data_IF_833339434442
#
_entry.id   IF_833339434442
#
_cell.length_a   1.000
_cell.length_b   1.000
_cell.length_c   1.000
_cell.angle_alpha   90.00
_cell.angle_beta   90.00
_cell.angle_gamma   90.00
#
_symmetry.space_group_name_H-M   'P 1'
#
loop_
_entity.id
_entity.type
_entity.pdbx_description
1 polymer ?
#
# COMPACT_ATOMS: atom_id res chain seq x y z
N UNK A 1 10.87 10.73 2.82
CA UNK A 1 9.81 10.52 2.56
C UNK A 1 9.50 9.38 3.60
N UNK A 2 8.13 8.98 4.31
CA UNK A 2 7.97 7.62 5.25
C UNK A 2 6.99 7.05 3.75
N UNK A 3 6.97 5.57 4.05
CA UNK A 3 6.37 4.87 3.67
C UNK A 3 4.88 4.17 4.53
N UNK A 4 3.60 4.00 4.39
CA UNK A 4 2.47 4.30 4.97
C UNK A 4 1.84 3.12 4.16
N UNK A 5 1.33 1.15 5.36
CA UNK A 5 0.92 0.37 5.05
C UNK A 5 -0.73 0.82 5.49
N UNK A 6 -1.50 1.02 4.52
CA UNK A 6 -3.20 1.10 4.71
C UNK A 6 -3.61 -0.75 4.93
N UNK A 7 -4.46 -0.46 6.76
CA UNK A 7 -5.22 -1.82 6.70
C UNK A 7 -6.34 -1.53 7.25
N UNK A 8 -7.59 -2.28 6.51
CA UNK A 8 -8.84 -2.04 6.85
C UNK A 8 -9.44 -3.65 6.95
N UNK A 9 -10.35 -3.41 7.95
CA UNK A 9 -11.25 -4.99 7.95
C UNK A 9 -11.56 -5.46 6.59
N UNK A 10 -11.33 -6.51 5.80
CA UNK A 10 -11.83 -7.41 4.78
C UNK A 10 -12.71 -8.13 5.45
N UNK A 11 -14.46 -7.91 4.80
CA UNK A 11 -15.36 -8.89 4.88
C UNK A 11 -15.20 -10.00 4.33
N UNK A 12 -14.72 -10.04 2.97
CA UNK A 12 -14.23 -11.15 2.16
C UNK A 12 -13.42 -12.13 2.45
N UNK A 13 -12.23 -11.79 3.23
CA UNK A 13 -11.20 -12.64 3.83
C UNK A 13 -11.13 -12.07 5.18
N UNK A 14 -11.60 -12.45 6.34
CA UNK A 14 -11.38 -11.73 7.82
C UNK A 14 -9.81 -12.33 8.17
N UNK A 15 -9.34 -11.40 8.79
CA UNK A 15 -7.84 -11.42 8.92
C UNK A 15 -6.79 -11.76 8.45
N UNK A 16 -7.09 -10.97 6.93
CA UNK A 16 -5.95 -11.88 5.30
C UNK A 16 -4.22 -11.16 5.55
N UNK A 17 -4.69 -10.19 6.24
CA UNK A 17 -2.91 -9.30 6.78
C UNK A 17 -2.51 -10.82 7.60
N UNK A 18 -2.61 -11.61 8.37
CA UNK A 18 -2.00 -11.99 9.40
C UNK A 18 -2.34 -13.55 8.58
N UNK A 19 -2.48 -14.04 7.54
CA UNK A 19 -2.55 -15.02 6.94
C UNK A 19 -0.81 -15.21 5.97
N UNK A 20 -0.43 -16.45 6.12
CA UNK A 20 1.14 -16.85 5.52
C UNK A 20 0.75 -17.09 4.27
N UNK A 21 1.92 -16.36 3.78
CA UNK A 21 2.97 -16.93 2.28
C UNK A 21 4.42 -16.83 3.15
N UNK A 22 4.84 -18.12 2.70
CA UNK A 22 6.56 -18.57 2.71
C UNK A 22 6.40 -18.81 3.87
N UNK A 23 5.63 -19.32 5.37
CA UNK A 23 5.17 -19.01 6.44
C UNK A 23 5.88 -18.14 7.01
N UNK A 24 5.29 -16.61 6.14
CA UNK A 24 5.45 -15.35 7.15
C UNK A 24 4.19 -14.47 6.64
N UNK A 25 3.71 -13.91 7.94
CA UNK A 25 2.19 -12.91 7.87
C UNK A 25 2.55 -12.44 6.64
N UNK A 26 1.35 -12.05 5.72
CA UNK A 26 1.71 -11.17 4.48
C UNK A 26 1.97 -9.90 4.94
N UNK A 27 1.39 -8.99 5.80
CA UNK A 27 1.75 -7.90 5.99
C UNK A 27 3.30 -7.46 6.38
N UNK A 28 3.69 -8.72 7.33
CA UNK A 28 5.44 -8.92 7.53
C UNK A 28 6.37 -8.83 6.27
N UNK A 29 5.76 -9.02 5.48
CA UNK A 29 6.20 -9.38 4.16
C UNK A 29 6.22 -7.81 3.46
N UNK A 30 5.01 -7.70 3.25
CA UNK A 30 5.11 -5.89 2.98
C UNK A 30 6.12 -4.96 3.80
N UNK A 31 5.74 -4.92 5.17
CA UNK A 31 6.14 -3.99 5.79
C UNK A 31 8.81 -4.02 5.93
N UNK A 32 8.72 -5.72 5.43
CA UNK A 32 9.93 -5.83 5.45
C UNK A 32 10.67 -5.54 4.05
N UNK A 33 9.61 -5.86 3.28
CA UNK A 33 9.74 -5.54 1.75
C UNK A 33 10.15 -3.80 1.56
N UNK A 34 8.98 -2.89 2.41
CA UNK A 34 9.14 -1.25 2.26
C UNK A 34 10.85 -1.03 2.92
N UNK A 35 11.16 -1.39 4.58
CA UNK A 35 12.37 -1.32 4.99
C UNK A 35 13.53 -1.77 4.17
N UNK A 36 13.56 -2.88 3.78
CA UNK A 36 14.87 -3.57 3.19
C UNK A 36 14.86 -2.62 1.79
N UNK A 37 14.44 -1.78 1.03
CA UNK A 37 14.43 -0.74 -0.08
C UNK A 37 15.62 0.10 0.95
N UNK A 38 15.93 0.42 1.71
CA UNK A 38 16.60 1.75 2.74
C UNK A 38 15.86 3.51 2.22
N UNK A 39 14.75 3.45 1.57
CA UNK A 39 14.47 4.73 0.92
C UNK A 39 13.63 5.48 2.08
N UNK A 40 12.96 4.80 2.91
CA UNK A 40 11.76 4.99 3.78
C UNK A 40 12.64 5.71 5.26
N UNK A 41 11.95 7.01 5.59
CA UNK A 41 12.44 7.36 6.95
C UNK A 41 11.78 6.45 8.07
N UNK A 42 10.78 6.07 7.89
CA UNK A 42 9.56 5.32 8.43
C UNK A 42 9.13 4.62 7.94
N UNK A 43 9.02 3.37 7.97
CA UNK A 43 7.67 2.59 7.66
C UNK A 43 6.69 2.09 8.41
N UNK A 44 5.29 2.66 8.58
CA UNK A 44 4.61 2.44 9.25
C UNK A 44 3.11 1.98 8.65
N UNK A 45 2.38 0.85 9.51
CA UNK A 45 1.10 0.28 9.63
C UNK A 45 0.14 0.96 9.93
N UNK A 46 -0.72 1.88 9.18
CA UNK A 46 -2.10 2.61 9.20
C UNK A 46 -3.22 1.57 9.31
N UNK A 47 -3.31 1.27 10.56
CA UNK A 47 -4.39 0.00 11.01
C UNK A 47 -5.86 0.78 11.61
N UNK A 48 -6.71 0.20 10.77
CA UNK A 48 -8.02 0.09 11.30
C UNK A 48 -8.33 -0.92 12.04
N UNK A 49 -7.61 -1.79 12.37
CA UNK A 49 -7.51 -2.80 13.70
C UNK A 49 -7.22 -1.92 14.61
N UNK A 50 -8.28 -2.25 16.16
CA UNK A 50 -7.57 -1.16 17.57
C UNK A 50 -6.50 -2.27 18.44
N UNK A 51 -6.70 -3.87 17.93
CA UNK A 51 -5.77 -4.87 18.39
C UNK A 51 -4.81 -5.38 17.60
N UNK A 52 -4.31 -4.82 16.22
CA UNK A 52 -3.46 -5.37 15.53
C UNK A 52 -2.34 -4.91 16.02
N UNK A 53 -1.47 -6.39 16.55
CA UNK A 53 -0.18 -6.74 16.61
C UNK A 53 0.65 -7.18 15.70
N UNK A 54 1.88 -6.95 15.45
CA UNK A 54 2.87 -7.81 14.31
C UNK A 54 4.31 -7.67 15.10
N UNK A 55 5.21 -8.41 15.56
CA UNK A 55 6.81 -8.69 15.92
C UNK A 55 7.68 -7.92 14.77
N UNK A 56 8.01 -6.66 15.06
CA UNK A 56 9.13 -5.93 14.48
C UNK A 56 8.46 -4.83 13.66
N UNK A 57 6.94 -4.75 14.14
CA UNK A 57 6.46 -3.62 12.48
C UNK A 57 5.85 -2.52 13.82
N UNK A 58 5.92 -1.34 12.88
CA UNK A 58 5.76 0.02 13.39
C UNK A 58 4.08 0.03 13.80
N UNK A 59 3.31 -0.22 14.29
CA UNK A 59 1.90 0.18 14.25
C UNK A 59 1.22 1.45 14.79
N UNK A 60 0.56 2.12 13.63
CA UNK A 60 -0.16 3.12 14.05
C UNK A 60 -1.37 3.20 13.85
N UNK A 61 -2.72 3.12 14.94
CA UNK A 61 -4.48 3.63 14.52
C UNK A 61 -4.28 4.63 13.70
N UNK A 62 -5.15 3.89 13.18
CA UNK A 62 -5.89 5.15 12.03
C UNK A 62 -7.09 5.29 12.68
N UNK A 63 -7.69 6.74 13.01
CA UNK A 63 -8.56 7.43 13.94
C UNK A 63 -9.89 7.23 13.08
N UNK A 64 -9.82 7.79 11.77
CA UNK A 64 -10.86 7.60 11.22
C UNK A 64 -11.89 6.39 10.93
N UNK A 65 -13.22 7.06 11.03
CA UNK A 65 -14.04 5.94 11.09
C UNK A 65 -14.97 5.97 9.00
N UNK A 66 -14.38 6.72 8.18
CA UNK A 66 -14.82 6.96 7.13
C UNK A 66 -14.13 6.36 5.69
N UNK A 67 -13.83 6.33 4.95
CA UNK A 67 -13.69 5.85 3.85
C UNK A 67 -11.92 5.73 3.71
N UNK A 68 -11.41 5.62 2.72
CA UNK A 68 -10.34 5.42 2.31
C UNK A 68 -9.65 6.83 1.87
N UNK A 69 -10.14 7.66 1.42
CA UNK A 69 -10.29 9.27 1.54
C UNK A 69 -10.14 10.03 3.04
N UNK A 70 -10.85 9.64 3.76
CA UNK A 70 -10.40 10.14 5.01
C UNK A 70 -9.28 9.57 5.98
N UNK A 71 -8.96 8.27 5.71
CA UNK A 71 -7.32 7.95 6.01
C UNK A 71 -6.25 8.43 5.56
N UNK A 72 -6.43 8.98 3.87
CA UNK A 72 -5.33 9.47 3.58
C UNK A 72 -5.54 11.00 4.15
N UNK A 73 -6.31 11.34 3.73
CA UNK A 73 -6.24 13.19 4.22
C UNK A 73 -5.49 12.95 5.76
N UNK A 74 -6.20 12.23 6.65
CA UNK A 74 -5.64 11.92 7.83
C UNK A 74 -3.86 12.30 7.83
N UNK A 75 -3.52 10.88 6.83
CA UNK A 75 -1.97 10.48 6.77
C UNK A 75 -1.20 11.72 6.27
N UNK A 76 -1.75 12.10 5.12
CA UNK A 76 -1.40 13.88 5.02
C UNK A 76 -0.84 14.70 5.99
N UNK A 77 -1.88 15.23 6.92
CA UNK A 77 -1.55 15.35 7.88
C UNK A 77 -0.78 15.61 8.74
N UNK A 78 -0.76 14.13 9.19
CA UNK A 78 0.24 13.75 9.84
C UNK A 78 1.34 13.07 9.56
N UNK A 79 1.74 12.67 8.64
CA UNK A 79 3.03 11.93 7.87
C UNK A 79 3.76 12.86 6.77
N UNK A 80 3.14 14.01 6.30
CA UNK A 80 3.06 14.99 5.25
C UNK A 80 3.18 14.44 3.49
N UNK A 81 4.95 13.81 2.95
CA UNK A 81 4.96 13.12 2.32
C UNK A 81 4.87 11.51 2.39
N UNK A 82 4.05 11.00 1.70
CA UNK A 82 4.39 9.24 2.02
C UNK A 82 4.44 8.55 0.55
N UNK A 83 4.78 7.42 0.68
CA UNK A 83 4.35 5.87 -0.52
C UNK A 83 2.87 5.21 0.49
N UNK A 84 1.69 5.56 -0.21
CA UNK A 84 0.89 4.87 0.26
C UNK A 84 0.56 3.41 -0.66
N UNK A 85 0.60 2.63 0.88
CA UNK A 85 0.80 0.73 -0.11
C UNK A 85 -0.24 0.10 0.74
N UNK A 86 -1.59 -0.77 -0.24
CA UNK A 86 -1.94 -1.89 0.39
C UNK A 86 -2.20 -2.84 1.07
N UNK A 87 -2.32 -3.20 2.66
CA UNK A 87 -1.92 -3.98 2.72
C UNK A 87 -2.33 -5.72 2.66
N UNK A 88 -2.37 -5.58 1.64
CA UNK A 88 -2.74 -6.48 0.64
C UNK A 88 -2.20 -7.20 -0.71
N UNK A 89 -1.23 -6.79 -0.96
CA UNK A 89 0.13 -6.63 -1.74
C UNK A 89 1.49 -7.41 -1.22
N UNK A 90 1.01 -8.70 -1.04
CA UNK A 90 2.00 -9.65 -0.50
C UNK A 90 3.17 -9.99 -1.14
N UNK A 91 3.29 -9.91 -2.57
CA UNK A 91 3.74 -9.86 -3.85
C UNK A 91 5.05 -8.66 -4.14
N UNK A 92 4.91 -7.62 -3.33
CA UNK A 92 5.17 -6.87 -3.64
C UNK A 92 7.06 -6.70 -3.30
N UNK A 93 7.73 -6.05 -4.48
CA UNK A 93 9.57 -6.18 -4.72
C UNK A 93 9.98 -4.68 -4.22
N UNK A 94 10.65 -5.27 -3.86
CA UNK A 94 11.85 -3.62 -3.45
C UNK A 94 12.13 -3.38 -4.65
N UNK A 95 12.37 -4.30 -5.72
CA UNK A 95 13.11 -3.14 -7.12
C UNK A 95 11.77 -2.38 -7.68
N UNK A 96 10.55 -3.02 -7.56
CA UNK A 96 9.60 -2.44 -8.33
C UNK A 96 9.13 -0.66 -7.12
N UNK A 97 9.09 -0.87 -5.85
CA UNK A 97 9.07 -0.03 -4.95
C UNK A 97 10.16 1.09 -5.16
N UNK A 98 11.92 0.60 -5.39
CA UNK A 98 12.71 1.36 -5.91
C UNK A 98 12.26 2.86 -6.77
N UNK A 99 12.65 1.58 -8.17
CA UNK A 99 11.93 2.12 -9.46
C UNK A 99 10.95 3.00 -9.39
N UNK A 100 9.36 2.98 -9.00
CA UNK A 100 8.50 3.68 -8.76
C UNK A 100 8.71 5.31 -8.14
N UNK A 101 9.68 5.08 -6.82
CA UNK A 101 9.96 6.50 -6.09
C UNK A 101 10.90 6.99 -6.71
N UNK A 102 11.69 6.42 -7.63
CA UNK A 102 13.26 7.29 -8.47
C UNK A 102 11.96 8.05 -9.24
N UNK A 103 10.78 7.56 -10.14
CA UNK A 103 10.07 8.81 -10.69
C UNK A 103 9.48 9.52 -9.99
N UNK A 104 9.42 9.74 -8.54
CA UNK A 104 8.66 10.86 -8.27
C UNK A 104 9.75 12.22 -8.15
N UNK A 105 8.92 13.43 -9.02
CA UNK A 105 9.48 14.76 -9.21
C UNK A 105 8.73 15.56 -8.04
N UNK A 106 8.12 14.93 -6.91
CA UNK A 106 7.73 16.06 -5.86
C UNK A 106 5.97 16.46 -6.48
N UNK A 107 5.58 15.67 -7.86
CA UNK A 107 3.73 15.88 -7.77
C UNK A 107 3.49 14.49 -7.52
N UNK A 108 2.08 14.42 -7.01
CA UNK A 108 1.56 13.22 -6.66
C UNK A 108 1.39 12.27 -8.05
N UNK A 109 2.22 10.88 -7.50
CA UNK A 109 2.28 9.60 -8.26
C UNK A 109 1.27 8.79 -8.44
N UNK A 110 1.51 8.01 -9.17
CA UNK A 110 0.43 6.88 -8.77
C UNK A 110 0.55 5.84 -9.86
N UNK A 111 0.73 4.13 -9.81
CA UNK A 111 1.16 3.59 -10.59
C UNK A 111 -0.31 2.58 -10.92
N UNK A 112 0.19 2.13 -12.63
CA UNK A 112 -1.07 1.55 -12.98
C UNK A 112 -0.32 0.04 -13.90
N UNK A 113 -1.60 -0.55 -13.07
CA UNK A 113 -0.75 -2.25 -12.84
C UNK A 113 -0.91 -2.14 -15.22
N UNK A 114 -0.24 -3.84 -15.32
CA UNK A 114 -0.54 -4.20 -16.57
C UNK A 114 -1.98 -4.14 -17.16
N UNK A 115 -3.06 -4.26 -16.38
CA UNK A 115 -4.24 -4.42 -16.97
C UNK A 115 -4.80 -3.08 -17.03
N UNK A 116 -4.13 -1.92 -16.76
CA UNK A 116 -4.90 -0.17 -16.80
C UNK A 116 -5.25 -0.12 -15.78
N UNK A 117 -5.20 -0.64 -14.55
CA UNK A 117 -6.08 -0.42 -13.17
C UNK A 117 -4.93 0.45 -12.50
N UNK A 118 -5.47 1.64 -12.16
CA UNK A 118 -4.65 2.32 -11.24
C UNK A 118 -4.53 1.59 -9.50
N UNK A 119 -3.63 2.06 -8.86
CA UNK A 119 -3.71 1.31 -7.65
C UNK A 119 -3.50 2.92 -6.78
N UNK A 120 -4.55 3.23 -6.04
CA UNK A 120 -4.47 4.27 -5.20
C UNK A 120 -3.94 3.88 -3.98
N UNK A 121 -3.28 2.69 -3.48
CA UNK A 121 -2.52 2.37 -2.51
C UNK A 121 -1.37 1.48 -3.00
N UNK A 122 -1.05 2.18 -3.78
CA UNK A 122 0.70 2.19 -4.77
C UNK A 122 0.61 3.19 -5.37
N UNK A 123 0.48 4.56 -4.58
CA UNK A 123 1.13 5.87 -5.21
C UNK A 123 1.45 6.87 -3.76
N UNK A 124 1.94 7.66 -4.47
CA UNK A 124 2.67 8.90 -3.68
C UNK A 124 1.76 10.36 -3.49
N UNK A 125 1.65 10.34 -2.14
CA UNK A 125 0.51 11.57 -1.73
C UNK A 125 1.82 12.82 -1.14
N UNK A 126 1.16 13.49 -0.83
CA UNK A 126 2.18 14.76 -0.18
C UNK A 126 0.99 15.96 -0.16
N UNK A 127 1.22 16.94 0.95
CA UNK A 127 0.11 18.12 1.35
C UNK A 127 0.16 18.96 -0.12
N UNK A 128 0.57 19.10 -1.42
CA UNK A 128 -0.15 19.98 -2.48
C UNK A 128 -1.51 19.58 -2.58
N UNK A 129 -2.05 18.10 -2.57
CA UNK A 129 -3.45 17.74 -3.29
C UNK A 129 -3.86 18.06 -2.10
N UNK A 130 -3.87 18.28 -0.43
CA UNK A 130 -4.59 18.37 0.32
C UNK A 130 -5.97 18.58 -0.02
N UNK A 131 -6.11 20.18 -0.26
CA UNK A 131 -7.30 21.31 -0.29
C UNK A 131 -8.29 20.08 -1.31
N UNK A 132 -7.08 20.12 -2.69
CA UNK A 132 -8.41 19.43 -3.43
C UNK A 132 -8.98 18.22 -3.32
N UNK A 133 -8.13 17.49 -2.43
CA UNK A 133 -8.86 15.81 -2.07
C UNK A 133 -9.88 16.29 -0.96
N UNK A 134 -9.52 17.17 0.17
CA UNK A 134 -10.47 17.56 0.81
C UNK A 134 -12.11 17.99 0.27
N UNK A 135 -11.96 18.45 -0.92
CA UNK A 135 -13.22 19.14 -1.36
C UNK A 135 -13.95 18.33 -2.21
N UNK A 136 -12.90 17.36 -3.52
CA UNK A 136 -13.47 16.24 -3.44
C UNK A 136 -14.09 14.69 -2.69
N UNK A 137 -13.99 15.14 -1.38
CA UNK A 137 -14.05 14.38 -0.09
C UNK A 137 -15.95 14.49 -0.65
N UNK A 138 -15.99 15.59 -0.32
CA UNK A 138 -17.27 16.09 0.20
C UNK A 138 -18.47 15.66 -1.52
N UNK A 139 -17.88 15.63 -2.49
CA UNK A 139 -19.01 15.22 -3.62
C UNK A 139 -18.76 13.74 -4.00
N UNK A 140 -17.68 12.94 -3.32
CA UNK A 140 -17.41 11.35 -4.03
C UNK A 140 -16.58 10.98 -2.81
N UNK A 141 -16.96 9.27 -2.33
CA UNK A 141 -16.03 8.76 -2.00
C UNK A 141 -15.10 7.94 -2.49
N UNK A 142 -14.92 8.19 -3.92
CA UNK A 142 -13.92 7.25 -5.00
C UNK A 142 -13.07 7.79 -4.60
N UNK A 143 -12.11 7.30 -4.13
CA UNK A 143 -10.22 8.03 -4.31
C UNK A 143 -9.52 7.56 -5.74
N UNK A 144 -10.34 6.57 -6.25
CA UNK A 144 -10.08 5.90 -7.72
C UNK A 144 -9.84 7.42 -8.70
N UNK A 145 -11.32 8.06 -9.13
CA UNK A 145 -11.27 9.09 -9.98
C UNK A 145 -10.45 9.98 -9.54
N UNK A 146 -10.22 10.64 -8.69
CA UNK A 146 -9.26 11.67 -7.88
C UNK A 146 -8.00 11.19 -7.88
N UNK A 147 -6.96 10.04 -8.21
CA UNK A 147 -5.88 9.75 -8.58
C UNK A 147 -6.26 9.83 -10.34
N UNK A 148 -6.97 9.71 -10.54
CA UNK A 148 -7.08 9.36 -12.22
C UNK A 148 -6.88 10.80 -12.67
N UNK A 149 -7.10 11.83 -11.97
CA UNK A 149 -7.63 12.96 -12.43
C UNK A 149 -6.52 13.87 -12.26
N UNK A 150 -5.61 13.58 -11.23
CA UNK A 150 -4.90 14.64 -10.45
C UNK A 150 -3.49 14.18 -10.46
N UNK A 151 -3.20 12.90 -10.56
CA UNK A 151 -1.83 12.28 -10.45
C UNK A 151 -1.31 12.33 -11.79
N UNK A 152 0.25 11.90 -11.60
CA UNK A 152 1.23 11.32 -12.26
C UNK A 152 0.87 10.36 -12.58
N UNK A 153 0.48 9.21 -13.72
CA UNK A 153 0.34 7.87 -13.72
C UNK A 153 1.53 7.14 -14.45
N UNK A 154 2.00 6.02 -14.01
CA UNK A 154 3.18 5.61 -14.10
C UNK A 154 2.96 3.53 -13.76
N UNK A 155 2.85 3.48 -16.02
CA UNK A 155 2.54 2.46 -16.01
C UNK A 155 3.63 1.07 -15.26
N UNK A 156 3.38 0.11 -14.53
CA UNK A 156 4.02 -0.85 -14.28
C UNK A 156 3.88 -1.71 -15.15
N UNK A 157 5.31 -2.20 -15.64
CA UNK A 157 5.32 -3.49 -17.05
C UNK A 157 4.43 -4.40 -16.32
N UNK A 158 4.30 -5.51 -17.51
CA UNK A 158 3.61 -6.63 -17.46
C UNK A 158 4.79 -7.94 -16.08
N UNK A 159 6.18 -7.79 -16.68
CA UNK A 159 6.40 -8.73 -15.52
C UNK A 159 6.65 -8.38 -14.26
N UNK A 160 6.61 -6.99 -14.17
CA UNK A 160 6.57 -6.17 -12.49
C UNK A 160 5.19 -6.20 -11.99
N UNK A 161 4.49 -6.13 -12.49
CA UNK A 161 2.96 -6.21 -12.59
C UNK A 161 2.46 -7.20 -11.56
N UNK A 162 2.99 -7.86 -11.35
CA UNK A 162 2.70 -9.40 -9.78
C UNK A 162 3.00 -8.78 -8.89
N UNK A 163 4.03 -7.82 -8.62
CA UNK A 163 4.00 -6.89 -7.02
C UNK A 163 3.22 -6.13 -7.04
N UNK A 164 2.61 -5.62 -7.75
CA UNK A 164 0.87 -5.06 -7.26
C UNK A 164 -0.73 -6.08 -7.20
N UNK A 165 -0.21 -6.96 -7.36
CA UNK A 165 -1.41 -8.74 -7.32
C UNK A 165 -2.20 -8.58 -5.69
N UNK A 166 -3.28 -7.97 -5.53
CA UNK A 166 -4.38 -7.43 -4.59
C UNK A 166 -4.49 -9.04 -3.83
N UNK A 167 -4.24 -9.46 -2.49
CA UNK A 167 -5.01 -10.56 -1.88
C UNK A 167 -6.26 -10.20 -1.44
N UNK A 168 -7.21 -10.80 -2.03
CA UNK A 168 -9.07 -10.24 -1.65
C UNK A 168 -9.84 -12.04 -1.03
N UNK A 169 -9.23 -12.72 -1.90
CA UNK A 169 -10.04 -13.99 -1.57
C UNK A 169 -9.06 -15.20 -1.29
N UNK A 170 -9.70 -16.00 -0.68
CA UNK A 170 -9.07 -17.66 -0.57
C UNK A 170 -8.20 -18.09 -1.31
N UNK A 171 -8.57 -17.83 -2.99
CA UNK A 171 -8.59 -18.02 -4.17
C UNK A 171 -6.41 -17.26 -4.73
N UNK A 172 -7.32 -15.61 -3.96
CA UNK A 172 -6.32 -14.98 -4.23
C UNK A 172 -4.83 -15.17 -3.73
N UNK A 173 -5.16 -16.23 -2.50
CA UNK A 173 -3.93 -16.21 -1.32
C UNK A 173 -3.74 -17.24 -1.83
N UNK A 174 -4.30 -18.16 -2.61
CA UNK A 174 -3.66 -19.71 -3.09
C UNK A 174 -2.74 -19.46 -4.46
N UNK A 175 -3.63 -18.42 -5.02
CA UNK A 175 -2.33 -17.93 -6.40
C UNK A 175 -0.90 -17.17 -5.55
N UNK A 176 -1.36 -16.30 -4.90
CA UNK A 176 0.34 -15.35 -4.12
C UNK A 176 1.15 -16.77 -3.88
N UNK A 177 0.69 -17.60 -3.02
CA UNK A 177 1.51 -18.92 -2.55
C UNK A 177 2.36 -19.69 -3.87
N UNK A 178 1.37 -19.77 -4.78
CA UNK A 178 2.52 -20.51 -5.86
C UNK A 178 3.39 -19.27 -6.50
N UNK A 179 3.06 -17.90 -6.57
CA UNK A 179 4.27 -17.22 -7.28
C UNK A 179 5.08 -16.80 -6.14
N UNK A 180 4.76 -16.44 -4.89
CA UNK A 180 5.71 -15.88 -4.26
C UNK A 180 6.95 -16.65 -4.01
N UNK A 181 8.52 -16.17 -4.39
CA UNK A 181 9.71 -16.81 -4.23
C UNK A 181 9.94 -16.88 -2.45
N UNK A 182 9.65 -17.91 -2.65
CA UNK A 182 10.23 -18.38 -0.48
C UNK A 182 11.63 -18.48 -0.48
N UNK A 183 12.56 -18.55 -1.59
CA UNK A 183 14.06 -18.70 -1.10
C UNK A 183 14.70 -17.70 0.02
N UNK A 184 13.75 -16.12 0.12
CA UNK A 184 14.71 -15.46 0.95
C UNK A 184 14.32 -15.64 2.62
N UNK A 185 13.27 -16.57 2.79
CA UNK A 185 13.05 -17.23 4.17
C UNK A 185 13.45 -17.93 4.99
N UNK A 186 14.67 -18.23 4.01
CA UNK A 186 15.30 -19.74 4.78
C UNK A 186 16.81 -19.56 5.67
N UNK A 187 16.93 -18.10 6.07
CA UNK A 187 17.72 -17.65 6.77
C UNK A 187 17.51 -17.01 7.92
N UNK A 188 17.35 -17.79 9.20
CA UNK A 188 17.64 -17.45 10.55
C UNK A 188 17.62 -18.49 11.62
#
# INVERSE_FOLDING_TARGET
MKAVIFVKQSQRLPGKHLMTICGEPMLSRIYRTLEHTGLFETVVVYSKYPDLALDGCLIERDPTTGTLIDSILDSIVKFGEFLAVGGDLPLLNSEVVSEFVLEYDGRPLAAVNSEGTIEPLFAIYNRRIYGELLESSKHSKQIFTFVKERFHLIQINEERSRSLFNVNTLEDLEKARTIADCSHTASR
#
